data_IF_665102681406
#
_entry.id   IF_665102681406
#
_cell.length_a   1.000
_cell.length_b   1.000
_cell.length_c   1.000
_cell.angle_alpha   90.00
_cell.angle_beta   90.00
_cell.angle_gamma   90.00
#
_symmetry.space_group_name_H-M   'P 1'
#
loop_
_entity.id
_entity.type
_entity.pdbx_description
1 polymer ?
#
# COMPACT_ATOMS: atom_id res chain seq x y z
N UNK A 1 93.02 -25.98 24.43
CA UNK A 1 92.30 -25.27 24.91
C UNK A 1 91.02 -24.58 23.88
N UNK A 2 89.97 -24.93 23.25
CA UNK A 2 89.41 -24.69 22.42
C UNK A 2 88.15 -24.09 23.06
N UNK A 3 87.78 -22.37 22.80
CA UNK A 3 86.59 -22.05 22.89
C UNK A 3 85.69 -21.93 21.81
N UNK A 4 84.36 -22.60 22.24
CA UNK A 4 83.38 -22.14 21.58
C UNK A 4 82.54 -21.15 21.72
N UNK A 5 82.08 -20.17 21.17
CA UNK A 5 81.05 -18.97 21.84
C UNK A 5 79.93 -19.37 20.77
N UNK A 6 79.09 -19.17 21.73
CA UNK A 6 77.54 -19.81 21.39
C UNK A 6 76.89 -18.39 20.60
N UNK A 7 76.28 -18.05 19.57
CA UNK A 7 75.52 -17.21 19.61
C UNK A 7 74.13 -17.42 19.53
N UNK A 8 73.25 -16.75 21.05
CA UNK A 8 72.03 -16.79 20.83
C UNK A 8 70.94 -16.03 19.94
N UNK A 9 70.06 -16.55 18.05
CA UNK A 9 69.34 -15.82 17.95
C UNK A 9 68.10 -15.37 18.77
N UNK A 10 67.91 -13.95 19.14
CA UNK A 10 66.94 -13.56 19.63
C UNK A 10 65.70 -13.63 18.17
N UNK A 11 64.52 -14.57 17.92
CA UNK A 11 63.54 -13.89 17.36
C UNK A 11 62.49 -13.29 17.88
N UNK A 12 62.43 -12.20 16.98
CA UNK A 12 61.83 -10.93 17.98
C UNK A 12 59.91 -11.56 16.93
N UNK A 13 59.37 -12.42 17.11
CA UNK A 13 57.87 -12.70 16.85
C UNK A 13 57.08 -10.99 16.56
N UNK A 14 56.59 -10.48 15.80
CA UNK A 14 56.05 -9.70 15.58
C UNK A 14 54.72 -9.81 14.98
N UNK A 15 53.64 -9.92 16.47
CA UNK A 15 52.09 -10.70 16.43
C UNK A 15 51.93 -9.81 15.46
N UNK A 16 51.16 -9.85 14.42
CA UNK A 16 50.40 -9.27 13.46
C UNK A 16 48.99 -9.15 14.26
N UNK A 17 48.60 -8.42 14.79
CA UNK A 17 47.07 -7.83 15.78
C UNK A 17 46.31 -7.64 14.14
N UNK A 18 45.99 -8.88 13.64
CA UNK A 18 44.46 -8.26 13.11
C UNK A 18 43.87 -7.75 13.43
N UNK A 19 43.05 -6.59 13.47
CA UNK A 19 41.71 -5.72 14.27
C UNK A 19 40.70 -7.28 14.38
N UNK A 20 40.29 -7.78 15.06
CA UNK A 20 39.02 -8.70 14.99
C UNK A 20 38.09 -7.52 15.21
N UNK A 21 37.84 -7.50 14.02
CA UNK A 21 36.40 -6.47 13.79
C UNK A 21 35.26 -7.40 15.07
N UNK A 22 34.91 -6.67 15.14
CA UNK A 22 33.76 -7.18 16.65
C UNK A 22 32.49 -7.17 15.64
N UNK A 23 32.02 -8.34 15.24
CA UNK A 23 30.64 -8.87 14.74
C UNK A 23 29.77 -7.99 15.74
N UNK A 24 29.08 -7.16 15.23
CA UNK A 24 27.80 -6.80 16.64
C UNK A 24 26.56 -7.89 16.10
N UNK A 25 26.49 -8.23 17.35
CA UNK A 25 25.37 -9.08 17.23
C UNK A 25 24.40 -8.59 16.34
N UNK A 26 23.25 -9.23 15.38
CA UNK A 26 22.63 -9.12 14.72
C UNK A 26 21.42 -8.57 15.39
N UNK A 27 20.67 -7.21 14.73
CA UNK A 27 19.99 -6.93 15.40
C UNK A 27 18.65 -7.24 14.90
N UNK A 28 17.70 -8.17 15.66
CA UNK A 28 16.50 -8.97 15.55
C UNK A 28 15.32 -7.89 15.07
N UNK A 29 14.73 -7.99 14.06
CA UNK A 29 13.49 -7.24 13.65
C UNK A 29 12.49 -8.32 12.81
N UNK A 30 11.46 -7.92 13.30
CA UNK A 30 10.25 -8.82 13.14
C UNK A 30 9.10 -7.80 12.24
N UNK A 31 9.04 -8.47 11.05
CA UNK A 31 8.53 -8.07 9.64
C UNK A 31 7.08 -9.03 9.87
N UNK A 32 6.47 -8.01 9.45
CA UNK A 32 4.94 -8.59 9.48
C UNK A 32 3.59 -7.59 8.43
N UNK A 33 2.75 -9.21 7.71
CA UNK A 33 1.80 -8.92 6.75
C UNK A 33 0.48 -10.28 7.31
N UNK A 34 -0.04 -9.28 7.11
CA UNK A 34 -1.84 -9.93 6.96
C UNK A 34 -1.64 -10.63 5.64
N UNK A 35 -1.35 -10.46 4.81
CA UNK A 35 -1.06 -11.26 3.36
C UNK A 35 -0.34 -12.20 2.98
N UNK A 36 -0.48 -13.68 2.65
CA UNK A 36 0.24 -14.68 2.41
C UNK A 36 1.81 -14.14 1.39
N UNK A 37 2.67 -14.86 1.14
CA UNK A 37 3.76 -14.47 0.16
C UNK A 37 3.39 -14.79 -0.85
N UNK A 38 1.99 -15.11 -1.56
CA UNK A 38 1.73 -15.41 -2.88
C UNK A 38 1.28 -13.91 -3.42
N UNK A 39 1.43 -13.39 -2.71
CA UNK A 39 0.52 -11.56 -2.95
C UNK A 39 2.05 -11.01 -3.53
N UNK A 40 1.94 -10.23 -4.47
CA UNK A 40 3.36 -9.69 -5.60
C UNK A 40 3.93 -8.96 -4.58
N UNK A 41 3.38 -7.82 -3.78
CA UNK A 41 3.74 -6.52 -2.67
C UNK A 41 4.46 -7.61 -1.25
N UNK A 42 4.15 -8.37 -0.79
CA UNK A 42 4.13 -9.36 0.13
C UNK A 42 5.99 -10.34 -0.21
N UNK A 43 5.76 -10.79 -1.80
CA UNK A 43 7.11 -11.26 -2.78
C UNK A 43 8.04 -10.61 -2.60
N UNK A 44 7.64 -9.14 -2.74
CA UNK A 44 8.45 -8.17 -2.84
C UNK A 44 9.28 -7.79 -1.26
N UNK A 45 8.12 -7.42 -0.41
CA UNK A 45 9.04 -7.24 0.78
C UNK A 45 10.01 -7.83 1.27
N UNK A 46 9.26 -9.57 1.13
CA UNK A 46 10.16 -10.47 1.36
C UNK A 46 11.56 -11.07 0.73
N UNK A 47 11.64 -11.12 -0.51
CA UNK A 47 12.73 -11.54 -1.85
C UNK A 47 13.42 -9.84 -2.08
N UNK A 48 12.50 -8.57 -1.79
CA UNK A 48 12.94 -7.41 -2.35
C UNK A 48 13.82 -6.59 -1.45
N UNK A 49 12.80 -5.97 -0.51
CA UNK A 49 12.69 -4.79 0.72
C UNK A 49 13.52 -5.22 1.71
N UNK A 50 13.40 -6.41 2.04
CA UNK A 50 13.93 -7.39 3.68
C UNK A 50 15.74 -7.22 2.78
N UNK A 51 15.92 -8.18 1.99
CA UNK A 51 17.56 -8.17 1.80
C UNK A 51 18.25 -6.85 1.53
N UNK A 52 17.24 -6.09 0.37
CA UNK A 52 17.64 -4.74 0.11
C UNK A 52 18.61 -3.45 1.47
N UNK A 53 17.84 -4.01 2.25
CA UNK A 53 18.58 -2.78 3.76
C UNK A 53 19.65 -3.77 4.29
N UNK A 54 19.98 -4.70 4.49
CA UNK A 54 21.15 -5.33 4.34
C UNK A 54 21.99 -5.07 3.63
N UNK A 55 21.56 -5.05 2.17
CA UNK A 55 22.99 -5.29 1.19
C UNK A 55 23.43 -3.32 1.12
N UNK A 56 22.32 -2.38 1.45
CA UNK A 56 22.69 -0.77 1.56
C UNK A 56 23.78 -0.81 3.07
N UNK A 57 23.17 -1.20 4.33
CA UNK A 57 24.10 -1.54 5.46
C UNK A 57 26.01 -2.06 5.10
N UNK A 58 25.63 -3.20 3.89
CA UNK A 58 26.90 -3.29 3.51
C UNK A 58 27.86 -2.29 2.79
N UNK A 59 27.21 -1.64 1.99
CA UNK A 59 27.59 -1.27 0.76
C UNK A 59 28.22 0.25 1.44
N UNK A 60 27.56 0.42 2.71
CA UNK A 60 27.64 1.76 3.39
C UNK A 60 28.74 1.65 4.65
N UNK A 61 29.82 0.20 4.53
CA UNK A 61 30.55 -0.14 5.58
C UNK A 61 29.76 -0.32 7.16
N UNK A 62 28.68 -0.42 7.25
CA UNK A 62 28.12 -0.80 8.38
C UNK A 62 28.50 -1.93 9.30
N UNK A 63 28.86 -1.90 10.71
CA UNK A 63 28.78 -3.17 11.61
C UNK A 63 27.31 -3.70 11.79
N UNK A 64 26.64 -3.42 11.48
CA UNK A 64 24.96 -3.79 12.04
C UNK A 64 24.42 -4.51 10.89
N UNK A 65 24.01 -5.55 10.95
CA UNK A 65 23.18 -6.40 10.46
C UNK A 65 21.62 -6.90 10.61
N UNK A 66 20.86 -7.02 9.90
CA UNK A 66 19.40 -7.08 10.28
C UNK A 66 18.85 -8.46 10.54
N UNK A 67 18.72 -9.45 11.40
CA UNK A 67 18.40 -10.71 11.12
C UNK A 67 16.43 -10.37 11.28
N UNK A 68 16.47 -10.57 10.05
CA UNK A 68 14.26 -10.77 9.84
C UNK A 68 13.80 -12.05 10.04
N UNK A 69 12.96 -11.76 11.58
CA UNK A 69 11.68 -12.57 11.71
C UNK A 69 10.49 -12.66 10.86
N UNK A 70 10.47 -13.20 9.92
CA UNK A 70 9.44 -12.86 8.56
C UNK A 70 8.09 -13.52 9.23
N UNK A 71 6.83 -13.01 9.11
CA UNK A 71 5.43 -13.46 10.29
C UNK A 71 4.49 -12.87 8.73
N UNK A 72 3.96 -13.78 8.41
CA UNK A 72 3.03 -13.18 6.89
C UNK A 72 1.69 -13.46 7.08
N UNK A 73 0.95 -13.72 6.19
CA UNK A 73 -0.43 -14.64 6.10
C UNK A 73 -1.14 -14.59 7.40
N UNK A 74 -0.95 -13.19 7.50
CA UNK A 74 -1.79 -13.10 9.25
C UNK A 74 -1.42 -14.25 10.45
N UNK A 75 -0.03 -15.15 10.25
CA UNK A 75 0.51 -15.37 11.41
C UNK A 75 0.55 -14.52 13.22
N UNK A 76 0.67 -13.12 12.49
CA UNK A 76 0.83 -12.19 14.17
C UNK A 76 -0.26 -11.65 13.79
N UNK A 77 -1.24 -10.81 12.43
CA UNK A 77 -2.27 -10.45 12.84
C UNK A 77 -3.28 -10.59 11.33
N UNK A 78 -4.34 -10.68 11.21
CA UNK A 78 -5.09 -10.62 10.26
C UNK A 78 -4.91 -8.68 9.48
N UNK A 79 -5.68 -8.60 8.17
CA UNK A 79 -5.14 -7.77 7.69
C UNK A 79 -6.14 -6.60 8.36
N UNK A 80 -7.32 -6.55 9.17
CA UNK A 80 -8.11 -5.64 9.92
C UNK A 80 -7.38 -5.53 11.27
N UNK A 81 -6.36 -6.28 12.22
CA UNK A 81 -6.26 -6.30 12.73
C UNK A 81 -4.05 -5.52 12.88
N UNK A 82 -3.96 -5.11 11.57
CA UNK A 82 -2.38 -5.49 11.32
C UNK A 82 -1.96 -3.72 12.44
N UNK A 83 -3.27 -3.31 11.98
CA UNK A 83 -3.07 -1.88 13.09
C UNK A 83 -3.00 -1.81 14.18
N UNK A 84 -3.04 -2.66 15.34
CA UNK A 84 -3.42 -2.93 16.28
C UNK A 84 -1.85 -3.37 16.76
N UNK A 85 -1.59 -4.78 16.17
CA UNK A 85 -0.02 -5.29 16.13
C UNK A 85 0.70 -4.58 15.62
N UNK A 86 1.29 -3.71 14.86
CA UNK A 86 1.72 -2.45 14.77
C UNK A 86 2.15 -1.56 15.91
N UNK A 87 0.94 -0.94 15.92
CA UNK A 87 0.84 0.42 17.06
C UNK A 87 1.35 -0.13 18.64
N UNK A 88 1.01 -1.30 18.85
CA UNK A 88 1.38 -2.42 20.28
C UNK A 88 2.78 -3.13 20.28
N UNK A 89 3.44 -2.92 18.99
CA UNK A 89 4.79 -3.92 18.89
C UNK A 89 4.94 -5.32 18.75
N UNK A 90 3.58 -6.17 18.62
CA UNK A 90 3.86 -7.28 18.53
C UNK A 90 4.55 -7.51 17.30
N UNK A 91 4.86 -6.56 16.29
CA UNK A 91 5.85 -6.58 14.90
C UNK A 91 6.30 -5.30 15.04
N UNK A 92 8.18 -5.35 14.52
CA UNK A 92 8.88 -4.05 14.03
C UNK A 92 8.45 -3.14 13.23
N UNK A 93 8.15 -3.81 11.83
CA UNK A 93 8.08 -3.06 10.60
C UNK A 93 6.84 -4.10 9.70
N UNK A 94 6.18 -3.52 9.43
CA UNK A 94 4.95 -4.08 8.93
C UNK A 94 4.41 -3.20 7.73
N UNK A 95 2.90 -3.57 6.93
CA UNK A 95 1.87 -2.93 6.79
C UNK A 95 0.51 -2.75 7.33
N UNK A 96 -0.06 -1.92 6.80
CA UNK A 96 -1.13 -1.37 7.53
C UNK A 96 -2.05 -0.94 6.22
N UNK A 97 -3.29 -1.80 6.14
CA UNK A 97 -4.27 -1.12 5.24
C UNK A 97 -5.21 -0.10 5.47
N UNK A 98 -4.72 1.00 5.21
CA UNK A 98 -5.61 2.09 5.60
C UNK A 98 -7.74 2.66 5.33
N UNK A 99 -7.42 1.46 4.15
CA UNK A 99 -9.05 1.52 3.88
C UNK A 99 -10.05 0.87 4.74
N UNK A 100 -9.17 -0.05 6.19
CA UNK A 100 -10.03 -0.41 6.87
C UNK A 100 -9.87 0.43 8.15
N UNK A 101 -9.42 1.07 8.10
CA UNK A 101 -9.16 2.35 9.21
C UNK A 101 -9.66 3.76 9.08
N UNK A 102 -10.74 3.45 8.41
CA UNK A 102 -11.19 5.15 8.30
C UNK A 102 -11.80 6.03 9.28
N UNK A 103 -11.90 5.54 10.36
CA UNK A 103 -12.15 6.22 11.80
C UNK A 103 -10.43 6.50 12.38
N UNK A 104 -9.77 5.85 12.32
CA UNK A 104 -8.13 6.13 12.84
C UNK A 104 -7.11 6.95 12.29
N UNK A 105 -7.73 6.23 10.65
CA UNK A 105 -6.55 7.37 9.53
C UNK A 105 -7.29 7.70 8.57
N UNK A 106 -8.24 8.59 8.86
CA UNK A 106 -9.16 9.08 8.09
C UNK A 106 -8.62 10.31 7.21
N UNK A 107 -7.41 10.86 7.26
CA UNK A 107 -7.39 12.02 6.43
C UNK A 107 -6.33 10.90 5.39
N UNK A 108 -5.37 9.65 5.79
CA UNK A 108 -4.92 8.53 4.69
C UNK A 108 -6.01 8.50 3.48
N UNK A 109 -7.18 8.52 3.79
CA UNK A 109 -8.20 8.16 3.04
C UNK A 109 -8.84 9.05 2.25
N UNK A 110 -8.18 10.58 2.44
CA UNK A 110 -8.66 11.14 1.38
C UNK A 110 -8.96 10.66 -0.20
N UNK A 111 -8.36 9.76 -0.89
CA UNK A 111 -8.22 9.21 -2.02
C UNK A 111 -9.85 8.34 -2.46
N UNK A 112 -10.04 7.65 -1.20
CA UNK A 112 -11.81 7.32 -1.16
C UNK A 112 -12.74 8.08 -1.34
N UNK A 113 -11.80 8.95 -0.66
CA UNK A 113 -13.14 11.03 -0.55
C UNK A 113 -13.38 11.45 -2.27
N UNK A 114 -12.15 11.15 -3.38
CA UNK A 114 -12.17 11.88 -4.16
C UNK A 114 -11.90 10.80 -5.54
N UNK A 115 -13.52 9.84 -5.83
CA UNK A 115 -12.47 8.93 -7.30
C UNK A 115 -12.89 9.86 -8.08
N UNK A 116 -12.42 9.25 -9.38
CA UNK A 116 -12.01 9.80 -10.51
C UNK A 116 -10.56 10.89 -10.89
N UNK A 117 -9.95 10.91 -9.70
CA UNK A 117 -8.59 11.40 -9.75
C UNK A 117 -7.60 11.12 -10.69
N UNK A 118 -6.92 9.76 -11.03
CA UNK A 118 -5.92 9.50 -11.49
C UNK A 118 -6.15 8.22 -11.88
N UNK A 119 -6.11 7.42 -12.44
CA UNK A 119 -6.34 6.09 -13.10
C UNK A 119 -4.65 5.98 -12.76
N UNK A 120 -3.59 6.83 -13.05
CA UNK A 120 -2.10 6.42 -13.01
C UNK A 120 -1.37 5.97 -11.33
N UNK A 121 -1.29 4.62 -11.35
CA UNK A 121 -0.63 4.28 -10.03
C UNK A 121 0.31 4.70 -9.61
N UNK A 122 1.53 5.40 -10.63
CA UNK A 122 2.68 6.12 -10.30
C UNK A 122 2.36 7.55 -9.68
N UNK A 123 1.46 8.22 -10.52
CA UNK A 123 1.36 9.43 -9.79
C UNK A 123 0.27 9.48 -9.08
N UNK A 124 -0.43 8.76 -8.14
CA UNK A 124 -1.63 8.18 -7.02
C UNK A 124 -0.02 7.97 -5.68
N UNK A 125 0.41 7.22 -6.41
CA UNK A 125 1.77 6.85 -5.44
C UNK A 125 2.19 7.83 -5.20
N UNK A 126 2.99 8.85 -5.95
CA UNK A 126 3.66 9.68 -5.99
C UNK A 126 3.14 11.19 -4.92
N UNK A 127 1.92 11.52 -5.09
CA UNK A 127 1.03 12.31 -3.93
C UNK A 127 0.92 11.94 -3.47
N UNK A 128 0.43 10.99 -3.07
CA UNK A 128 0.38 10.32 -1.48
C UNK A 128 1.18 9.99 -0.48
N UNK A 129 2.85 9.37 -1.21
CA UNK A 129 3.53 9.73 -0.25
C UNK A 129 4.16 10.84 -0.30
N UNK A 130 4.17 11.85 -0.84
CA UNK A 130 4.47 13.27 -0.78
C UNK A 130 3.93 13.29 0.35
N UNK A 131 2.37 13.62 0.05
CA UNK A 131 1.43 14.45 1.55
C UNK A 131 1.94 13.55 2.67
N UNK A 132 1.75 11.98 2.93
CA UNK A 132 2.11 11.48 4.21
C UNK A 132 3.60 12.40 4.95
N UNK A 133 4.25 12.14 3.96
CA UNK A 133 6.22 13.09 3.94
C UNK A 133 6.03 14.72 4.80
N UNK A 134 5.20 15.20 3.96
CA UNK A 134 4.91 16.63 4.18
C UNK A 134 3.68 17.11 5.11
N UNK A 135 2.66 16.57 5.02
CA UNK A 135 1.47 17.28 5.59
C UNK A 135 1.31 16.64 6.82
N UNK A 136 1.63 17.92 8.01
CA UNK A 136 1.83 17.65 9.43
C UNK A 136 0.45 16.56 10.18
N UNK A 137 -0.67 16.87 9.61
CA UNK A 137 -1.81 16.18 9.95
C UNK A 137 -1.50 14.81 9.84
N UNK A 138 -1.05 14.08 8.85
CA UNK A 138 -1.02 12.62 8.04
C UNK A 138 0.13 12.42 9.05
N UNK A 139 1.30 12.81 8.91
CA UNK A 139 2.24 12.91 10.06
C UNK A 139 1.88 12.52 11.53
N UNK A 140 0.77 13.41 12.02
CA UNK A 140 0.38 13.40 13.53
C UNK A 140 -0.27 12.21 13.67
N UNK A 141 -1.38 11.86 12.51
CA UNK A 141 -2.01 10.50 12.91
C UNK A 141 -1.06 9.57 12.87
N UNK A 142 -0.14 9.25 12.18
CA UNK A 142 0.88 7.93 12.66
C UNK A 142 1.48 8.24 13.42
N UNK A 143 2.12 9.65 13.98
CA UNK A 143 3.07 9.53 15.25
C UNK A 143 1.81 9.48 16.59
N UNK A 144 0.60 9.67 16.35
CA UNK A 144 -0.45 9.66 17.73
C UNK A 144 -0.94 7.85 17.57
N UNK A 145 -0.86 6.94 16.43
CA UNK A 145 -0.86 5.60 16.82
C UNK A 145 0.82 4.27 17.08
N UNK A 146 1.82 5.55 17.25
CA UNK A 146 2.88 4.93 17.84
C UNK A 146 3.33 4.78 16.87
N UNK A 147 3.36 4.99 15.11
CA UNK A 147 3.85 4.56 14.34
C UNK A 147 4.99 5.87 13.12
N UNK A 148 5.94 4.85 12.66
CA UNK A 148 6.57 6.01 11.71
C UNK A 148 6.38 5.25 10.46
N UNK A 149 6.08 6.24 9.62
CA UNK A 149 5.37 6.10 8.05
C UNK A 149 6.80 5.73 7.53
N UNK A 150 6.83 4.89 6.45
CA UNK A 150 7.85 4.54 5.84
C UNK A 150 7.95 5.15 4.31
N UNK A 151 6.89 3.99 3.78
CA UNK A 151 6.36 4.01 2.66
C UNK A 151 4.92 3.76 2.32
N UNK A 152 4.37 4.27 0.99
CA UNK A 152 3.19 3.60 0.74
C UNK A 152 2.94 3.61 -0.89
N UNK A 153 2.59 2.39 -1.41
CA UNK A 153 1.76 2.42 -2.87
C UNK A 153 0.56 2.55 -2.92
N UNK A 154 0.34 2.92 -4.18
CA UNK A 154 -0.86 2.56 -4.92
C UNK A 154 -1.12 1.35 -6.05
N UNK A 155 -2.58 0.54 -6.00
CA UNK A 155 -2.80 -0.32 -6.47
C UNK A 155 -3.40 0.51 -7.92
N UNK A 156 -3.23 -0.43 -9.31
CA UNK A 156 -4.10 -0.18 -9.96
C UNK A 156 -5.35 0.51 -10.11
N UNK A 157 -6.03 1.37 -11.09
CA UNK A 157 -7.17 1.61 -10.82
C UNK A 157 -8.34 0.50 -10.23
N UNK A 158 -9.16 1.08 -10.10
CA UNK A 158 -11.01 0.20 -9.30
C UNK A 158 -11.19 0.26 -10.59
N UNK A 159 -12.15 -0.61 -10.69
CA UNK A 159 -13.22 -1.08 -11.99
C UNK A 159 -14.22 -1.69 -11.26
N UNK A 160 -15.36 -2.06 -12.21
CA UNK A 160 -16.25 -2.94 -11.43
C UNK A 160 -16.34 -4.60 -11.90
N UNK A 161 -16.29 -5.44 -11.84
CA UNK A 161 -16.87 -6.79 -11.83
C UNK A 161 -17.88 -7.34 -11.81
N UNK A 162 -18.71 -7.97 -12.27
CA UNK A 162 -20.51 -7.89 -12.82
C UNK A 162 -20.86 -9.66 -13.36
N UNK A 163 -21.55 -9.78 -12.47
CA UNK A 163 -22.40 -11.24 -13.20
C UNK A 163 -23.18 -10.74 -14.41
N UNK A 164 -23.10 -9.33 -14.80
CA UNK A 164 -24.02 -8.80 -15.83
C UNK A 164 -23.15 -7.72 -16.52
N UNK A 165 -24.28 -7.97 -17.50
CA UNK A 165 -23.09 -6.54 -18.63
C UNK A 165 -23.90 -5.17 -18.23
N UNK A 166 -21.98 -4.34 -17.74
CA UNK A 166 -22.51 -2.55 -17.47
C UNK A 166 -21.95 -1.62 -18.74
N UNK A 167 -23.24 -1.51 -19.04
CA UNK A 167 -22.95 -0.16 -20.13
C UNK A 167 -22.99 1.33 -19.07
N UNK A 168 -23.64 1.10 -18.76
CA UNK A 168 -24.12 2.94 -17.86
C UNK A 168 -23.95 2.01 -16.78
N UNK A 169 -24.34 3.85 -15.75
CA UNK A 169 -24.59 3.59 -14.52
C UNK A 169 -26.24 2.87 -14.08
N UNK A 170 -26.77 3.41 -14.90
CA UNK A 170 -28.48 3.19 -14.74
C UNK A 170 -28.26 1.46 -14.71
N UNK A 171 -27.42 0.79 -15.12
CA UNK A 171 -27.38 -0.96 -14.53
C UNK A 171 -27.49 -1.41 -13.91
N UNK A 172 -26.93 -0.59 -12.54
CA UNK A 172 -26.56 -1.05 -11.33
C UNK A 172 -27.79 -0.49 -10.81
N UNK A 173 -29.29 -0.12 -10.92
CA UNK A 173 -30.17 0.06 -10.72
C UNK A 173 -30.81 -1.23 -9.61
N UNK A 174 -30.78 -0.95 -8.47
CA UNK A 174 -31.20 -2.13 -8.02
C UNK A 174 -30.27 -3.63 -7.74
N UNK A 175 -29.31 -3.70 -8.26
CA UNK A 175 -28.37 -4.50 -8.11
C UNK A 175 -27.24 -4.29 -7.12
N UNK A 176 -27.10 -5.19 -6.12
CA UNK A 176 -26.22 -5.51 -4.96
C UNK A 176 -24.73 -5.38 -5.42
N UNK A 177 -24.02 -4.46 -5.09
CA UNK A 177 -22.91 -4.03 -5.63
C UNK A 177 -21.80 -3.99 -3.96
N UNK A 178 -20.77 -4.81 -3.82
CA UNK A 178 -19.68 -4.40 -3.09
C UNK A 178 -18.78 -4.23 -3.27
N UNK A 179 -18.16 -3.21 -1.82
CA UNK A 179 -16.96 -2.32 -2.09
C UNK A 179 -16.68 -2.29 -0.48
N UNK A 180 -15.53 -2.13 -0.44
CA UNK A 180 -14.38 -1.68 1.19
C UNK A 180 -15.06 -0.76 1.15
N UNK A 181 -15.42 -0.39 2.52
CA UNK A 181 -16.13 0.62 3.34
C UNK A 181 -15.91 1.65 3.29
N UNK A 182 -14.66 2.22 2.83
CA UNK A 182 -14.24 3.48 2.63
C UNK A 182 -14.92 3.81 1.07
N UNK A 183 -15.08 2.97 0.31
CA UNK A 183 -15.10 3.01 -1.04
C UNK A 183 -16.90 3.29 -1.28
N UNK A 184 -17.86 2.52 -0.56
CA UNK A 184 -19.29 2.81 -0.37
C UNK A 184 -20.04 3.56 -0.96
N UNK A 185 -19.46 5.06 -0.45
CA UNK A 185 -19.99 6.45 -1.27
C UNK A 185 -20.08 6.64 -2.87
N UNK A 186 -19.35 5.68 -3.11
CA UNK A 186 -19.37 5.59 -4.76
C UNK A 186 -20.24 5.19 -5.72
N UNK A 187 -21.40 4.53 -5.06
CA UNK A 187 -22.49 4.26 -5.39
C UNK A 187 -23.50 4.86 -5.11
N UNK A 188 -23.38 5.98 -3.83
CA UNK A 188 -24.43 6.85 -3.80
C UNK A 188 -24.90 7.49 -5.35
N UNK A 189 -26.45 7.54 -5.25
CA UNK A 189 -27.40 8.20 -6.34
C UNK A 189 -26.85 7.09 -7.62
N UNK A 190 -26.48 6.12 -7.95
CA UNK A 190 -26.30 5.04 -8.44
C UNK A 190 -27.55 3.98 -8.97
N UNK A 191 -28.25 3.88 -7.83
CA UNK A 191 -29.69 3.22 -7.54
C UNK A 191 -28.90 1.87 -6.89
N UNK A 192 -27.92 0.99 -6.92
CA UNK A 192 -27.38 0.11 -6.70
C UNK A 192 -27.56 0.31 -4.94
N UNK A 193 -27.73 -1.33 -4.29
CA UNK A 193 -27.80 -1.02 -3.43
C UNK A 193 -25.87 -1.79 -2.53
N UNK A 194 -25.70 -0.53 -2.12
CA UNK A 194 -24.52 -0.94 -1.76
C UNK A 194 -23.85 -2.17 -0.36
N UNK A 195 -23.37 -2.91 -1.00
CA UNK A 195 -22.92 -4.06 0.31
C UNK A 195 -21.38 -3.98 0.58
N UNK A 196 -20.63 -3.92 1.98
CA UNK A 196 -20.02 -3.80 2.28
C UNK A 196 -19.17 -5.44 2.42
N UNK A 197 -17.91 -5.43 1.44
CA UNK A 197 -17.69 -6.92 0.77
C UNK A 197 -16.08 -6.80 0.95
N UNK A 198 -15.41 -8.05 1.23
CA UNK A 198 -13.89 -8.11 1.01
C UNK A 198 -13.38 -8.99 -0.24
N UNK A 199 -12.05 -8.78 -0.54
CA UNK A 199 -11.88 -9.85 -1.52
C UNK A 199 -11.86 -11.07 -1.53
N UNK A 200 -11.58 -11.85 0.07
CA UNK A 200 -11.32 -12.90 0.71
C UNK A 200 -12.64 -13.56 0.28
N UNK A 201 -14.28 -13.14 0.07
CA UNK A 201 -15.02 -13.97 0.04
C UNK A 201 -15.94 -13.53 -1.41
N UNK A 202 -15.25 -12.34 -1.97
CA UNK A 202 -15.86 -12.09 -3.22
C UNK A 202 -16.69 -13.18 -4.35
N UNK A 203 -15.39 -14.22 -4.59
CA UNK A 203 -15.71 -15.30 -5.95
C UNK A 203 -17.01 -16.12 -5.02
N UNK A 204 -17.04 -16.36 -3.81
CA UNK A 204 -17.82 -17.34 -3.48
C UNK A 204 -19.27 -16.42 -3.12
N UNK A 205 -19.40 -15.12 -2.86
CA UNK A 205 -20.89 -14.19 -2.34
C UNK A 205 -21.20 -13.71 -3.66
N UNK A 206 -20.11 -13.41 -4.98
CA UNK A 206 -20.99 -13.17 -6.45
C UNK A 206 -21.46 -14.81 -6.50
N UNK A 207 -20.81 -15.46 -6.54
CA UNK A 207 -21.17 -17.16 -6.99
C UNK A 207 -22.63 -17.60 -6.52
N UNK A 208 -22.68 -17.22 -5.46
CA UNK A 208 -24.03 -17.55 -4.12
C UNK A 208 -25.05 -16.53 -4.28
N UNK A 209 -24.78 -15.46 -5.32
CA UNK A 209 -25.77 -14.06 -5.60
C UNK A 209 -25.69 -13.56 -4.01
N UNK A 210 -25.05 -13.40 -3.26
CA UNK A 210 -24.89 -12.05 -2.09
C UNK A 210 -24.76 -11.05 -2.93
N UNK A 211 -24.36 -10.79 -3.37
CA UNK A 211 -24.09 -9.39 -4.45
C UNK A 211 -23.58 -10.09 -5.77
N UNK A 212 -24.16 -9.21 -6.86
CA UNK A 212 -24.09 -8.86 -8.39
C UNK A 212 -22.78 -8.38 -8.81
N UNK A 213 -22.43 -8.05 -8.42
CA UNK A 213 -20.95 -7.26 -8.40
C UNK A 213 -20.27 -6.58 -7.89
N UNK A 214 -18.76 -6.90 -7.71
CA UNK A 214 -17.66 -5.68 -6.81
C UNK A 214 -17.31 -4.87 -7.44
N UNK A 215 -16.44 -3.51 -6.89
CA UNK A 215 -15.45 -2.81 -6.86
C UNK A 215 -14.00 -3.17 -6.74
N UNK A 216 -13.80 -3.24 -7.19
CA UNK A 216 -11.86 -3.91 -7.13
C UNK A 216 -10.58 -3.37 -7.95
N UNK A 217 -9.31 -3.86 -7.55
CA UNK A 217 -8.65 -3.39 -8.50
C UNK A 217 -8.31 -4.94 -9.79
N UNK A 218 -7.90 -4.70 -10.84
CA UNK A 218 -7.65 -5.91 -11.48
C UNK A 218 -6.43 -6.70 -11.42
N UNK A 219 -5.55 -6.15 -10.96
CA UNK A 219 -4.42 -7.07 -10.03
C UNK A 219 -4.91 -7.92 -9.33
N UNK A 220 -5.79 -7.32 -8.32
CA UNK A 220 -6.26 -8.25 -7.11
C UNK A 220 -7.53 -8.85 -7.27
N UNK A 221 -7.78 -9.01 -8.53
CA UNK A 221 -8.82 -9.55 -9.57
C UNK A 221 -8.51 -11.16 -9.65
N UNK A 222 -7.90 -10.84 -10.56
CA UNK A 222 -6.75 -12.24 -11.21
C UNK A 222 -6.43 -13.40 -10.01
N UNK A 223 -5.76 -12.97 -8.94
CA UNK A 223 -5.58 -13.78 -7.93
C UNK A 223 -6.82 -14.48 -7.47
N UNK A 224 -7.67 -13.70 -7.12
CA UNK A 224 -8.93 -14.28 -6.24
C UNK A 224 -9.39 -15.10 -7.95
N UNK A 225 -9.15 -15.33 -8.93
CA UNK A 225 -9.91 -15.47 -10.02
C UNK A 225 -11.22 -15.20 -9.98
N UNK A 226 -11.72 -13.88 -9.67
CA UNK A 226 -13.40 -13.33 -9.79
C UNK A 226 -13.41 -12.96 -11.52
N UNK A 227 -13.18 -12.93 -12.49
CA UNK A 227 -13.46 -12.89 -13.80
C UNK A 227 -14.14 -14.47 -13.96
N UNK A 228 -14.35 -15.43 -13.31
CA UNK A 228 -14.63 -16.49 -13.85
C UNK A 228 -16.43 -16.37 -13.15
N UNK A 229 -16.72 -15.64 -12.18
CA UNK A 229 -18.26 -15.62 -11.54
C UNK A 229 -18.21 -14.13 -12.06
N UNK A 230 -17.52 -13.30 -12.16
CA UNK A 230 -17.76 -11.61 -12.72
C UNK A 230 -17.43 -11.51 -13.66
N UNK A 231 -17.39 -11.97 -14.74
CA UNK A 231 -16.70 -11.96 -16.51
C UNK A 231 -17.16 -10.79 -16.81
N UNK A 232 -17.89 -10.19 -16.89
CA UNK A 232 -17.87 -8.52 -17.30
C UNK A 232 -17.13 -7.45 -16.32
N UNK A 233 -16.15 -7.54 -16.70
CA UNK A 233 -14.99 -6.17 -16.55
C UNK A 233 -15.16 -4.63 -16.91
N UNK A 234 -15.33 -3.82 -16.11
CA UNK A 234 -15.72 -2.66 -16.50
C UNK A 234 -14.66 -1.45 -16.16
N UNK A 235 -13.85 -0.87 -16.62
CA UNK A 235 -12.84 -0.20 -16.17
C UNK A 235 -13.32 1.21 -16.19
N UNK A 236 -13.82 1.84 -15.13
CA UNK A 236 -14.21 2.33 -14.88
C UNK A 236 -14.34 3.93 -14.77
N UNK A 237 -12.43 3.91 -14.46
CA UNK A 237 -11.79 4.88 -13.90
C UNK A 237 -11.97 5.41 -12.79
N UNK A 238 -12.20 5.07 -11.39
CA UNK A 238 -12.61 5.23 -10.45
C UNK A 238 -11.07 5.90 -9.63
N UNK A 239 -10.12 5.58 -10.18
CA UNK A 239 -8.78 5.96 -10.08
C UNK A 239 -7.47 4.75 -9.53
N UNK A 240 -6.35 4.73 -9.19
CA UNK A 240 -5.59 4.46 -8.72
C UNK A 240 -5.63 4.68 -6.94
N UNK A 241 -6.09 3.69 -6.54
CA UNK A 241 -6.22 3.78 -5.28
C UNK A 241 -4.69 3.70 -3.93
N UNK A 242 -4.65 3.74 -3.09
CA UNK A 242 -3.40 3.91 -2.27
C UNK A 242 -4.03 3.46 -0.83
N UNK A 243 -3.66 2.38 -0.31
CA UNK A 243 -4.22 1.05 0.58
C UNK A 243 -3.37 0.86 1.15
N UNK A 244 -1.99 1.04 1.28
CA UNK A 244 -1.05 0.43 1.19
C UNK A 244 0.38 1.14 2.12
N UNK A 245 0.14 1.04 3.33
CA UNK A 245 1.70 1.75 4.32
C UNK A 245 2.46 0.82 5.20
N UNK A 246 3.40 1.24 4.34
CA UNK A 246 4.58 0.33 5.56
C UNK A 246 5.17 1.11 6.30
N UNK A 247 5.18 0.68 7.39
CA UNK A 247 5.34 1.47 8.72
C UNK A 247 6.28 0.44 9.71
N UNK A 248 6.82 1.76 10.47
CA UNK A 248 7.39 0.81 11.87
C UNK A 248 6.88 1.35 13.17
N UNK A 249 6.99 0.56 14.01
CA UNK A 249 6.95 0.83 15.53
C UNK A 249 7.76 1.89 15.81
N UNK A 250 7.36 3.05 16.45
CA UNK A 250 7.84 3.76 16.82
C UNK A 250 8.85 4.17 18.16
N UNK A 251 8.32 2.94 19.16
CA UNK A 251 9.38 2.70 19.90
C UNK A 251 10.64 1.40 19.83
N UNK A 252 10.10 0.73 18.79
CA UNK A 252 11.33 0.39 18.00
C UNK A 252 12.11 0.64 17.62
N UNK A 253 12.11 1.67 16.32
CA UNK A 253 12.38 2.57 15.44
C UNK A 253 13.21 3.56 15.98
N UNK A 254 12.85 4.68 17.04
CA UNK A 254 13.58 5.36 17.88
C UNK A 254 14.88 4.49 18.88
N UNK A 255 14.98 3.25 18.87
CA UNK A 255 16.34 2.38 19.14
C UNK A 255 17.09 1.99 18.17
N UNK A 256 17.08 2.09 17.26
CA UNK A 256 17.60 1.78 16.01
C UNK A 256 18.66 2.86 15.61
N UNK A 257 20.14 2.40 15.61
CA UNK A 257 21.30 3.16 14.91
C UNK A 257 20.82 3.65 13.49
N UNK A 258 21.20 4.73 13.72
CA UNK A 258 20.75 6.17 12.72
C UNK A 258 21.11 5.67 11.40
N UNK A 259 22.55 4.83 11.03
CA UNK A 259 22.89 4.00 9.53
C UNK A 259 21.43 2.86 9.32
N UNK A 260 21.18 2.37 10.61
CA UNK A 260 19.80 1.25 10.53
C UNK A 260 18.95 1.74 9.81
N UNK A 261 18.55 3.10 10.49
CA UNK A 261 16.88 3.86 10.18
C UNK A 261 17.18 4.05 8.64
N UNK A 262 18.77 4.81 8.28
CA UNK A 262 18.74 5.10 7.22
C UNK A 262 18.58 4.27 5.91
N UNK A 263 19.06 2.87 6.20
CA UNK A 263 19.30 1.94 5.11
C UNK A 263 17.55 1.43 5.12
N UNK A 264 16.82 0.94 5.90
CA UNK A 264 15.23 1.05 6.26
C UNK A 264 14.64 1.72 5.52
N UNK A 265 14.72 3.23 5.28
CA UNK A 265 14.60 4.19 4.50
C UNK A 265 14.25 4.30 3.11
N UNK A 266 15.85 4.01 2.69
CA UNK A 266 15.86 4.23 1.53
C UNK A 266 15.81 2.36 0.99
N UNK A 267 15.65 1.53 1.69
CA UNK A 267 15.27 0.55 0.97
C UNK A 267 13.60 0.64 0.70
N UNK A 268 12.82 1.42 1.66
CA UNK A 268 11.85 1.71 1.43
C UNK A 268 11.05 1.95 0.49
N UNK A 269 12.24 3.51 -0.11
CA UNK A 269 11.80 4.19 -1.08
C UNK A 269 11.90 2.95 -2.67
N UNK A 270 13.01 2.31 -2.15
CA UNK A 270 13.51 1.75 -3.59
C UNK A 270 12.56 0.50 -3.90
N UNK A 271 11.88 0.20 -2.74
CA UNK A 271 11.20 -0.69 -2.69
C UNK A 271 9.35 -0.16 -3.36
N UNK A 272 8.91 0.91 -2.72
CA UNK A 272 7.74 1.60 -3.65
C UNK A 272 8.34 1.86 -5.05
N UNK A 273 9.24 2.28 -5.33
CA UNK A 273 9.75 2.43 -7.04
C UNK A 273 9.27 1.10 -7.52
N UNK A 274 10.03 0.08 -7.31
CA UNK A 274 9.52 -1.30 -7.74
C UNK A 274 8.62 -1.63 -7.86
N UNK A 275 7.68 -1.75 -6.77
CA UNK A 275 6.47 -2.15 -6.64
C UNK A 275 5.39 -1.57 -7.63
N UNK A 276 5.17 -0.03 -7.69
CA UNK A 276 4.52 0.59 -8.72
C UNK A 276 4.93 0.21 -10.03
N UNK A 277 6.33 -0.27 -10.26
CA UNK A 277 6.06 -0.62 -11.60
C UNK A 277 5.78 -2.37 -11.81
N UNK A 278 5.89 -3.01 -11.15
CA UNK A 278 5.50 -4.30 -10.71
C UNK A 278 3.90 -3.83 -11.32
N UNK A 279 3.07 -3.44 -10.03
CA UNK A 279 1.46 -3.31 -10.51
C UNK A 279 1.27 -3.04 -11.79
N UNK A 280 2.03 -1.90 -12.49
CA UNK A 280 1.39 -1.49 -13.85
C UNK A 280 1.32 -2.61 -14.77
N UNK A 281 2.85 -3.43 -14.59
CA UNK A 281 3.04 -4.63 -15.67
C UNK A 281 2.23 -5.73 -15.32
N UNK A 282 2.26 -6.14 -13.87
CA UNK A 282 1.18 -7.35 -13.99
C UNK A 282 -0.22 -6.84 -13.96
N UNK A 283 -0.69 -5.31 -13.87
CA UNK A 283 -1.79 -5.04 -14.41
C UNK A 283 -2.32 -5.61 -15.67
N UNK A 284 -1.24 -5.01 -16.69
CA UNK A 284 -1.70 -5.57 -18.36
C UNK A 284 -1.68 -6.52 -18.27
N UNK A 285 -0.94 -7.81 -17.29
CA UNK A 285 -0.50 -8.99 -17.51
C UNK A 285 -2.30 -9.62 -17.31
N UNK A 286 -2.63 -9.16 -15.99
CA UNK A 286 -3.59 -10.14 -15.17
C UNK A 286 -4.94 -9.46 -16.56
N UNK A 287 -5.25 -8.35 -16.98
CA UNK A 287 -6.22 -7.67 -17.99
C UNK A 287 -6.10 -9.00 -18.98
N UNK A 288 -4.71 -8.76 -19.73
CA UNK A 288 -4.92 -10.07 -20.67
C UNK A 288 -5.45 -11.32 -20.45
N UNK A 289 -4.59 -12.30 -19.48
CA UNK A 289 -5.03 -13.37 -18.99
C UNK A 289 -6.76 -13.60 -18.47
N UNK A 290 -7.20 -12.52 -18.05
CA UNK A 290 -8.59 -12.44 -18.09
C UNK A 290 -9.70 -12.61 -19.14
N UNK A 291 -9.32 -11.75 -20.21
CA UNK A 291 -9.67 -11.81 -21.81
C UNK A 291 -9.65 -13.43 -22.22
N UNK A 292 -8.23 -14.11 -22.22
CA UNK A 292 -8.19 -15.04 -22.46
C UNK A 292 -8.82 -16.56 -21.99
N UNK A 293 -9.29 -15.72 -20.53
CA UNK A 293 -9.58 -16.94 -20.02
C UNK A 293 -11.51 -16.13 -20.27
N UNK A 294 -12.07 -15.55 -20.94
CA UNK A 294 -13.01 -15.54 -21.19
C UNK A 294 -13.98 -14.41 -20.72
N UNK A 295 -13.18 -13.55 -19.73
CA UNK A 295 -13.90 -12.11 -19.46
C UNK A 295 -13.98 -11.03 -20.66
N UNK A 296 -15.26 -10.27 -20.45
CA UNK A 296 -15.42 -9.31 -21.44
C UNK A 296 -14.72 -7.93 -20.51
N UNK A 297 -13.65 -7.19 -21.04
CA UNK A 297 -13.24 -6.16 -20.73
C UNK A 297 -14.00 -5.30 -21.48
N UNK A 298 -13.93 -4.13 -20.81
CA UNK A 298 -14.80 -2.53 -21.66
C UNK A 298 -14.13 -1.18 -20.86
N UNK A 299 -14.18 -0.36 -21.59
CA UNK A 299 -13.90 0.82 -20.83
C UNK A 299 -15.05 1.92 -21.28
N UNK A 300 -15.37 2.48 -19.52
CA UNK A 300 -16.08 3.30 -18.91
C UNK A 300 -15.89 4.59 -20.53
N UNK A 301 -16.82 5.20 -21.17
CA UNK A 301 -15.93 6.26 -22.07
C UNK A 301 -15.71 7.74 -20.61
N UNK A 302 -14.68 8.73 -21.21
CA UNK A 302 -14.59 9.81 -20.79
C UNK A 302 -15.83 10.55 -19.84
N UNK A 303 -17.13 10.79 -20.88
CA UNK A 303 -18.20 11.33 -20.93
C UNK A 303 -19.00 10.38 -20.16
N UNK A 304 -18.95 9.26 -19.90
CA UNK A 304 -20.01 8.56 -18.91
C UNK A 304 -19.32 8.63 -17.56
N UNK A 305 -17.82 8.38 -17.40
CA UNK A 305 -17.04 8.59 -16.27
C UNK A 305 -17.73 9.66 -15.67
N UNK A 306 -17.33 11.08 -16.44
CA UNK A 306 -17.58 12.25 -16.05
C UNK A 306 -19.69 12.40 -15.55
N UNK A 307 -20.00 11.98 -16.31
CA UNK A 307 -21.83 11.96 -16.12
C UNK A 307 -21.83 11.16 -14.47
N UNK A 308 -21.12 10.02 -14.63
CA UNK A 308 -21.14 8.96 -13.10
C UNK A 308 -20.77 9.72 -11.87
N UNK A 309 -19.26 10.72 -12.09
CA UNK A 309 -18.65 11.40 -11.33
C UNK A 309 -19.49 12.82 -10.55
N UNK A 310 -20.13 12.93 -11.92
CA UNK A 310 -21.16 14.50 -11.88
C UNK A 310 -22.27 14.14 -10.79
N UNK A 311 -22.94 12.22 -10.93
CA UNK A 311 -24.17 12.36 -10.38
C UNK A 311 -24.27 11.79 -8.68
N UNK A 312 -22.57 11.62 -8.34
CA UNK A 312 -22.41 11.20 -6.74
C UNK A 312 -22.73 12.66 -5.87
N UNK A 313 -23.70 12.13 -5.21
CA UNK A 313 -23.29 13.29 -4.17
C UNK A 313 -22.01 14.16 -4.08
N UNK A 314 -21.92 15.25 -3.04
CA UNK A 314 -20.55 15.61 -3.02
C UNK A 314 -19.99 14.91 -2.25
N UNK A 315 -19.53 13.44 -1.99
CA UNK A 315 -19.12 12.80 -0.92
C UNK A 315 -17.80 13.32 -0.12
N UNK A 316 -17.42 14.15 -0.77
CA UNK A 316 -15.66 14.38 -0.51
C UNK A 316 -16.04 16.02 0.40
N UNK A 317 -16.99 16.77 -0.07
CA UNK A 317 -17.50 18.25 0.94
C UNK A 317 -17.79 17.38 2.25
N UNK A 318 -18.81 15.97 2.01
CA UNK A 318 -19.36 15.89 3.17
C UNK A 318 -18.10 14.88 4.16
N UNK A 319 -16.95 14.48 3.51
CA UNK A 319 -16.22 13.53 4.02
C UNK A 319 -15.25 14.88 5.36
N UNK A 320 -14.91 15.72 4.08
CA UNK A 320 -14.25 16.89 4.85
C UNK A 320 -14.86 17.74 6.11
N UNK A 321 -16.36 18.04 5.51
CA UNK A 321 -16.94 18.66 6.88
C UNK A 321 -16.88 17.87 8.16
N UNK A 322 -17.05 16.49 8.05
CA UNK A 322 -17.13 15.68 9.29
C UNK A 322 -16.03 15.11 9.47
N UNK A 323 -14.70 15.53 9.62
CA UNK A 323 -13.67 15.58 9.87
C UNK A 323 -13.16 16.91 10.41
N UNK A 324 -13.48 17.74 9.80
CA UNK A 324 -13.27 19.40 10.06
C UNK A 324 -13.81 19.35 11.43
N UNK A 325 -15.46 18.94 11.91
CA UNK A 325 -16.28 18.99 13.15
C UNK A 325 -15.29 18.53 14.14
N UNK A 326 -14.23 17.72 13.68
CA UNK A 326 -13.34 16.66 14.48
C UNK A 326 -12.37 17.19 15.05
N UNK A 327 -11.74 18.31 14.57
CA UNK A 327 -10.58 19.40 14.37
C UNK A 327 -9.77 18.75 13.33
N UNK A 328 -9.71 18.31 12.58
CA UNK A 328 -9.20 17.35 11.02
C UNK A 328 -9.01 18.61 10.58
N UNK A 329 -7.76 18.67 9.38
CA UNK A 329 -7.72 19.84 9.01
C UNK A 329 -8.41 19.12 7.01
N UNK A 330 -9.04 18.06 7.09
CA UNK A 330 -9.19 17.71 5.85
C UNK A 330 -9.61 18.27 4.66
N UNK A 331 -10.40 19.63 4.80
CA UNK A 331 -10.28 20.39 3.62
C UNK A 331 -9.06 20.70 3.06
N UNK A 332 -7.86 21.09 3.64
CA UNK A 332 -6.67 21.52 3.22
C UNK A 332 -5.92 20.17 2.63
N UNK A 333 -6.48 19.46 3.04
CA UNK A 333 -5.55 17.56 2.63
C UNK A 333 -6.51 17.47 1.74
N UNK A 334 -7.66 17.51 1.20
CA UNK A 334 -8.42 17.51 0.27
C UNK A 334 -8.03 18.65 -1.16
N UNK A 335 -8.09 19.89 -0.73
CA UNK A 335 -7.41 20.58 -1.33
C UNK A 335 -6.06 20.48 -2.35
N UNK A 336 -4.77 20.10 -1.15
CA UNK A 336 -3.68 19.67 -1.69
C UNK A 336 -3.27 18.51 -2.52
N UNK A 337 -4.42 17.53 -1.76
CA UNK A 337 -4.27 16.37 -2.94
C UNK A 337 -4.65 16.62 -4.33
N UNK A 338 -5.78 17.04 -4.58
CA UNK A 338 -6.57 17.48 -5.86
C UNK A 338 -5.22 18.58 -6.60
N UNK A 339 -4.60 19.03 -6.00
CA UNK A 339 -3.67 20.55 -6.50
C UNK A 339 -2.77 19.50 -7.12
N UNK A 340 -2.28 18.52 -6.26
CA UNK A 340 -0.78 17.69 -6.94
C UNK A 340 -1.42 16.97 -7.76
N UNK A 341 -2.59 16.52 -8.00
CA UNK A 341 -2.78 15.35 -8.89
C UNK A 341 -3.12 16.12 -10.19
N UNK A 342 -4.07 17.60 -10.32
CA UNK A 342 -3.29 18.57 -10.98
C UNK A 342 -2.13 19.02 -12.08
N UNK A 343 -1.74 19.37 -10.79
CA UNK A 343 0.19 19.76 -11.09
C UNK A 343 1.26 18.36 -11.70
N UNK A 344 0.68 17.20 -11.33
CA UNK A 344 0.98 15.81 -11.77
C UNK A 344 0.60 15.75 -13.29
N UNK A 345 -0.22 16.42 -13.91
CA UNK A 345 -1.31 15.71 -15.16
C UNK A 345 -1.91 15.48 -15.41
N UNK A 346 -2.80 14.82 -14.19
CA UNK A 346 -4.02 14.42 -14.21
C UNK A 346 -5.34 15.02 -14.82
N UNK A 347 -6.14 14.85 -15.71
CA UNK A 347 -7.89 15.63 -15.80
C UNK A 347 -8.71 14.76 -15.00
N UNK A 348 -9.16 14.92 -13.59
CA UNK A 348 -9.87 14.70 -12.92
C UNK A 348 -11.26 14.59 -13.71
N UNK A 349 -12.00 13.75 -13.72
CA UNK A 349 -13.47 13.56 -14.38
C UNK A 349 -14.46 14.74 -12.90
N UNK A 350 -14.10 14.87 -12.07
CA UNK A 350 -14.70 16.02 -11.05
C UNK A 350 -13.69 16.69 -10.32
N UNK A 351 -13.85 18.19 -10.15
CA UNK A 351 -12.40 18.52 -9.37
C UNK A 351 -13.46 18.76 -7.91
N UNK A 352 -13.07 17.68 -6.45
CA UNK A 352 -13.74 17.53 -5.76
C UNK A 352 -13.51 18.14 -4.49
N UNK A 353 -12.15 19.24 -4.70
CA UNK A 353 -12.22 20.55 -4.11
C UNK A 353 -12.93 21.72 -4.17
N UNK A 354 -13.55 21.95 -5.29
CA UNK A 354 -15.04 22.68 -5.64
C UNK A 354 -16.41 22.32 -5.27
N UNK A 355 -16.64 23.51 -4.71
CA UNK A 355 -17.91 23.09 -3.68
C UNK A 355 -19.09 22.97 -4.53
#
# INVERSE_FOLDING_TARGET
MKWTTWLTATALSVALSTPAWAQNKPIRLTFASGYPATFAWTDEQINGFLPDVNKRLEAAGSPNRIQWNVAVGGTIATLPNMLDAMSTGLADIGHVVHLFEPVRLPLQNVVSAAPFGTTDPRLATKVLHEMQKSNPAMQKSWDSLGLVYLTSFSFDSYLLMSSFPINSVADLKGRKVAAAAANLPWLDGTGAIPVSGTMGTAYNDIKSGVFDAAVNSGMLSIGGKLHEVAPHIVRTGFGAINAFDLVANKSRWSKLPADVQKAIQEASDAFQTRMVERIVKETASAFAAMEKDGAKITDLSPQAQAAWAASLPNIADKWATSLEAKGLPARQVLDDYMKRLRDGGATPARDWSKR
#
